data_IF_336969100580
#
_entry.id   IF_336969100580
#
_cell.length_a   1.000
_cell.length_b   1.000
_cell.length_c   1.000
_cell.angle_alpha   90.00
_cell.angle_beta   90.00
_cell.angle_gamma   90.00
#
_symmetry.space_group_name_H-M   'P 1'
#
loop_
_entity.id
_entity.type
_entity.pdbx_description
1 polymer ?
#
# COMPACT_ATOMS: atom_id res chain seq x y z
N UNK A 1 -5.01 16.93 13.60
CA UNK A 1 -4.98 16.15 12.08
C UNK A 1 -5.94 16.57 11.17
N UNK A 2 -5.41 16.91 10.25
CA UNK A 2 -6.20 16.97 9.23
C UNK A 2 -6.66 15.83 8.39
N UNK A 3 -7.81 15.37 7.61
CA UNK A 3 -8.76 14.34 7.30
C UNK A 3 -7.29 14.48 6.10
N UNK A 4 -7.20 12.71 6.08
CA UNK A 4 -6.31 12.88 4.71
C UNK A 4 -7.04 11.89 3.57
N UNK A 5 -6.51 12.30 2.32
CA UNK A 5 -6.62 11.65 1.10
C UNK A 5 -6.70 10.29 0.93
N UNK A 6 -7.84 9.74 0.92
CA UNK A 6 -7.94 8.24 0.49
C UNK A 6 -7.79 7.65 -0.54
N UNK A 7 -6.63 7.12 -1.32
CA UNK A 7 -6.56 6.68 -2.94
C UNK A 7 -6.83 5.51 -2.51
N UNK A 8 -7.92 4.69 -3.61
CA UNK A 8 -8.08 3.05 -3.32
C UNK A 8 -8.89 2.80 -4.02
N UNK A 9 -9.72 1.22 -3.48
CA UNK A 9 -10.64 0.44 -4.08
C UNK A 9 -11.49 -0.23 -3.24
N UNK A 10 -12.77 -0.74 -4.01
CA UNK A 10 -14.01 -1.33 -2.84
C UNK A 10 -13.04 -2.44 -2.00
N UNK A 11 -11.75 -2.49 -0.99
CA UNK A 11 -11.54 -3.13 -0.50
C UNK A 11 -11.61 -3.15 0.84
N UNK A 12 -11.43 -3.97 1.93
CA UNK A 12 -12.20 -3.58 3.81
C UNK A 12 -10.94 -2.44 3.87
N UNK A 13 -9.63 -2.71 3.30
CA UNK A 13 -8.76 -2.81 3.94
C UNK A 13 -8.76 -0.49 3.76
N UNK A 14 -9.25 -0.26 2.13
CA UNK A 14 -9.24 1.21 1.86
C UNK A 14 -10.89 1.70 2.71
N UNK A 15 -12.08 1.12 2.89
CA UNK A 15 -12.74 1.55 3.56
C UNK A 15 -12.49 1.40 5.09
N UNK A 16 -11.95 0.48 6.23
CA UNK A 16 -11.74 0.95 7.19
C UNK A 16 -10.36 2.03 7.36
N UNK A 17 -9.64 1.85 6.70
CA UNK A 17 -8.82 3.35 6.74
C UNK A 17 -9.91 4.48 6.24
N UNK A 18 -10.60 5.09 5.28
CA UNK A 18 -11.24 6.17 5.35
C UNK A 18 -12.32 6.46 6.60
N UNK A 19 -13.03 5.79 6.89
CA UNK A 19 -14.22 5.37 7.72
C UNK A 19 -13.30 5.72 9.31
N UNK A 20 -11.93 5.32 9.48
CA UNK A 20 -11.36 5.64 10.61
C UNK A 20 -10.68 6.94 10.67
N UNK A 21 -10.79 7.68 9.77
CA UNK A 21 -10.62 9.64 9.27
C UNK A 21 -12.11 10.08 9.31
N UNK A 22 -12.73 9.26 9.23
CA UNK A 22 -14.10 10.10 8.49
C UNK A 22 -13.94 10.74 7.31
N UNK A 23 -13.27 10.02 6.50
CA UNK A 23 -12.94 10.25 4.98
C UNK A 23 -13.76 9.10 3.79
N UNK A 24 -13.50 9.70 2.76
CA UNK A 24 -14.16 8.92 1.91
C UNK A 24 -12.73 8.03 0.76
N UNK A 25 -13.32 7.39 0.38
CA UNK A 25 -12.00 6.10 -1.08
C UNK A 25 -12.28 7.42 -1.71
N UNK A 26 -11.49 7.47 -2.80
CA UNK A 26 -11.29 7.98 -4.12
C UNK A 26 -10.87 7.30 -5.06
N UNK A 27 -11.02 6.81 -6.26
CA UNK A 27 -10.18 6.45 -7.15
C UNK A 27 -8.92 6.74 -7.36
N UNK A 28 -7.53 5.94 -7.85
CA UNK A 28 -6.53 6.07 -8.43
C UNK A 28 -6.52 7.02 -9.10
N UNK A 29 -7.72 7.66 -10.49
CA UNK A 29 -7.47 8.35 -11.19
C UNK A 29 -7.83 10.09 -10.89
N UNK A 30 -8.55 10.25 -9.76
CA UNK A 30 -8.99 11.01 -9.44
C UNK A 30 -8.25 12.02 -8.64
N UNK A 31 -8.51 13.51 -8.83
CA UNK A 31 -7.66 15.13 -8.48
C UNK A 31 -7.41 14.72 -6.78
N UNK A 32 -6.62 15.13 -6.22
CA UNK A 32 -6.38 15.43 -4.77
C UNK A 32 -6.38 17.04 -4.80
N UNK A 33 -7.33 17.55 -3.88
CA UNK A 33 -7.05 18.43 -3.80
C UNK A 33 -6.00 19.24 -2.83
N UNK A 34 -5.48 20.54 -3.36
CA UNK A 34 -4.52 21.53 -3.15
C UNK A 34 -4.39 21.36 -1.90
N UNK A 35 -3.34 21.92 -1.14
CA UNK A 35 -3.08 21.79 0.50
C UNK A 35 -3.29 20.73 0.71
N UNK A 36 -3.60 19.18 0.69
CA UNK A 36 -3.61 18.08 1.28
C UNK A 36 -2.08 17.93 1.89
N UNK A 37 -2.22 18.18 3.27
CA UNK A 37 -1.40 17.68 4.26
C UNK A 37 -1.04 15.99 4.48
N UNK A 38 -2.17 15.22 4.22
CA UNK A 38 -1.96 13.65 4.25
C UNK A 38 -2.55 13.08 3.22
N UNK A 39 -2.25 12.06 2.60
CA UNK A 39 -2.59 11.27 1.39
C UNK A 39 -2.13 9.61 1.89
N UNK A 40 -2.88 8.85 1.75
CA UNK A 40 -3.07 6.92 1.78
C UNK A 40 -3.42 6.76 0.49
N UNK A 41 -2.13 5.84 -0.23
CA UNK A 41 -2.54 5.29 -0.91
C UNK A 41 -2.62 3.75 -1.01
N UNK A 42 -3.78 2.92 -1.17
CA UNK A 42 -4.06 1.62 -1.00
C UNK A 42 -3.89 0.80 -2.33
N UNK A 43 -2.81 -0.26 -2.61
CA UNK A 43 -2.59 -0.23 -3.71
C UNK A 43 -3.29 -2.00 -3.86
N UNK A 44 -4.02 -1.20 -4.40
CA UNK A 44 -5.02 -2.32 -5.24
C UNK A 44 -4.40 -3.60 -5.97
N UNK A 45 -5.41 -4.94 -5.92
CA UNK A 45 -4.94 -6.06 -6.66
C UNK A 45 -6.01 -6.20 -7.80
N UNK A 46 -5.56 -6.87 -9.03
CA UNK A 46 -6.34 -6.91 -10.22
C UNK A 46 -7.56 -8.13 -9.39
N UNK A 47 -8.75 -7.89 -9.32
CA UNK A 47 -9.84 -8.93 -8.80
C UNK A 47 -9.73 -10.39 -9.48
N UNK A 48 -9.04 -9.97 -11.32
CA UNK A 48 -9.07 -11.02 -12.44
C UNK A 48 -7.40 -11.61 -12.34
N UNK A 49 -6.66 -11.56 -11.12
CA UNK A 49 -5.60 -12.31 -11.00
C UNK A 49 -5.70 -13.81 -10.47
N UNK A 50 -5.26 -14.68 -11.68
CA UNK A 50 -5.21 -15.72 -11.66
C UNK A 50 -3.94 -16.36 -11.39
N UNK A 51 -3.23 -16.96 -10.60
CA UNK A 51 -1.62 -17.94 -10.19
C UNK A 51 -1.59 -18.73 -11.26
N UNK A 52 -0.79 -18.32 -11.75
CA UNK A 52 0.50 -19.28 -13.22
C UNK A 52 1.80 -19.47 -12.90
N UNK A 53 2.06 -20.49 -13.63
CA UNK A 53 3.54 -20.47 -13.41
C UNK A 53 4.44 -19.70 -14.31
N UNK A 54 5.82 -19.16 -13.62
CA UNK A 54 6.35 -18.17 -14.38
C UNK A 54 6.50 -18.54 -15.98
N UNK A 55 6.83 -19.67 -16.22
CA UNK A 55 6.93 -19.88 -18.42
C UNK A 55 5.55 -19.96 -18.89
N UNK A 56 4.61 -19.73 -18.76
CA UNK A 56 3.02 -19.33 -18.86
C UNK A 56 2.54 -17.79 -18.65
N UNK A 57 3.51 -17.04 -17.86
CA UNK A 57 3.00 -15.67 -17.96
C UNK A 57 3.09 -14.97 -18.99
N UNK A 58 2.18 -14.37 -19.79
CA UNK A 58 2.21 -13.76 -21.08
C UNK A 58 2.03 -12.41 -20.77
N UNK A 59 2.47 -11.80 -21.91
CA UNK A 59 2.91 -9.93 -22.54
C UNK A 59 1.65 -9.35 -21.16
N UNK A 60 0.18 -9.90 -22.11
CA UNK A 60 -0.93 -8.73 -21.39
C UNK A 60 -1.04 -8.95 -19.75
N UNK A 61 -0.73 -10.42 -19.16
CA UNK A 61 -0.62 -10.73 -17.85
C UNK A 61 0.41 -9.97 -17.29
N UNK A 62 1.59 -9.95 -17.83
CA UNK A 62 2.62 -9.12 -16.73
C UNK A 62 2.18 -7.29 -17.15
N UNK A 63 1.47 -7.01 -18.13
CA UNK A 63 1.30 -5.45 -18.21
C UNK A 63 0.20 -4.99 -17.15
N UNK A 64 -0.78 -5.91 -17.40
CA UNK A 64 -1.82 -6.08 -16.34
C UNK A 64 -1.54 -5.97 -14.68
N UNK A 65 -0.63 -7.33 -13.99
CA UNK A 65 -0.29 -7.35 -12.84
C UNK A 65 0.83 -7.14 -12.78
N UNK A 66 2.13 -6.39 -13.17
CA UNK A 66 3.05 -5.71 -12.90
C UNK A 66 3.32 -4.20 -13.61
N UNK A 67 3.46 -3.90 -14.54
CA UNK A 67 3.15 -2.76 -14.72
C UNK A 67 2.12 -1.87 -14.66
N UNK A 68 0.49 -2.41 -14.68
CA UNK A 68 -0.41 -1.19 -14.72
C UNK A 68 -0.33 -0.79 -13.28
N UNK A 69 -0.19 -1.81 -12.28
CA UNK A 69 -0.20 -1.20 -10.97
C UNK A 69 1.44 -0.17 -10.84
N UNK A 70 2.19 -0.34 -11.28
CA UNK A 70 3.54 0.31 -11.22
C UNK A 70 3.08 1.78 -11.36
N UNK A 71 2.61 1.92 -12.74
CA UNK A 71 2.15 2.87 -13.07
C UNK A 71 0.96 3.80 -12.34
N UNK A 72 0.24 3.19 -11.58
CA UNK A 72 -0.94 3.44 -11.39
C UNK A 72 -0.25 4.38 -9.98
N UNK A 73 0.31 3.44 -8.87
CA UNK A 73 1.11 4.46 -7.92
C UNK A 73 2.04 5.55 -8.42
N UNK A 74 2.76 5.10 -9.60
CA UNK A 74 3.76 6.15 -9.89
C UNK A 74 3.14 7.66 -9.86
N UNK A 75 2.02 7.18 -10.79
CA UNK A 75 0.90 8.64 -10.83
C UNK A 75 0.66 9.42 -9.41
N UNK A 76 -0.19 8.74 -8.30
CA UNK A 76 -1.04 8.52 -7.63
C UNK A 76 0.59 9.28 -6.75
N UNK A 77 1.18 8.87 -6.68
CA UNK A 77 2.65 9.53 -5.29
C UNK A 77 2.94 10.95 -6.34
N UNK A 78 3.28 11.36 -7.78
CA UNK A 78 3.74 12.12 -8.43
C UNK A 78 2.13 13.32 -7.43
N UNK A 79 0.65 13.13 -8.25
CA UNK A 79 -0.31 13.90 -7.83
C UNK A 79 -0.07 14.23 -5.91
N UNK A 80 -0.09 12.92 -5.24
CA UNK A 80 0.27 13.15 -3.91
C UNK A 80 1.21 14.01 -3.36
N UNK A 81 2.60 14.45 -4.51
CA UNK A 81 3.51 15.46 -3.97
C UNK A 81 2.87 17.04 -4.50
N UNK A 82 2.44 17.20 -5.79
CA UNK A 82 2.18 17.92 -6.11
C UNK A 82 0.93 18.71 -5.33
N UNK A 83 0.20 18.20 -4.39
CA UNK A 83 -0.75 18.75 -3.76
C UNK A 83 -0.81 19.24 -2.16
N UNK A 84 0.93 18.74 -2.07
CA UNK A 84 1.29 19.22 -0.72
C UNK A 84 1.23 20.71 -0.49
N UNK A 85 1.10 21.29 0.78
CA UNK A 85 1.24 22.55 1.07
C UNK A 85 2.68 22.34 1.10
N UNK A 86 3.44 23.72 0.98
CA UNK A 86 5.02 24.29 1.37
C UNK A 86 5.51 23.60 2.39
N UNK A 87 5.01 23.59 3.76
CA UNK A 87 5.17 22.80 4.77
C UNK A 87 5.86 21.86 4.99
N UNK A 88 5.21 20.81 3.98
CA UNK A 88 5.20 19.38 3.79
C UNK A 88 3.77 19.06 3.54
N UNK A 89 4.36 17.26 4.24
CA UNK A 89 2.88 16.58 4.47
C UNK A 89 3.70 15.35 4.72
N UNK A 90 2.31 14.10 4.13
CA UNK A 90 2.34 13.16 5.05
C UNK A 90 1.79 12.03 3.81
N UNK A 91 2.25 11.24 3.30
CA UNK A 91 2.20 10.09 2.27
C UNK A 91 2.20 8.61 3.06
N UNK A 92 1.68 7.62 3.15
CA UNK A 92 1.43 6.20 3.64
C UNK A 92 0.73 5.78 2.51
N UNK A 93 1.40 4.33 2.13
CA UNK A 93 1.14 2.91 0.94
C UNK A 93 0.47 2.08 1.76
N UNK A 94 -0.24 1.70 1.51
CA UNK A 94 -0.57 0.39 2.01
C UNK A 94 -0.59 -0.78 0.92
N UNK A 95 0.30 -2.29 1.18
CA UNK A 95 0.30 -2.62 0.23
C UNK A 95 0.21 -3.91 0.67
N UNK A 96 0.31 -5.28 -0.02
CA UNK A 96 0.11 -6.65 0.16
C UNK A 96 1.91 -6.92 0.54
N UNK A 97 1.69 -7.96 1.87
CA UNK A 97 3.07 -8.13 2.30
C UNK A 97 3.77 -9.37 1.33
N UNK A 98 3.16 -10.17 1.08
CA UNK A 98 4.09 -10.86 -0.40
C UNK A 98 5.11 -10.85 -0.93
N UNK A 99 5.14 -9.48 -1.56
CA UNK A 99 6.22 -9.59 -2.50
C UNK A 99 7.29 -9.60 -1.65
N UNK A 100 7.30 -9.08 -0.49
CA UNK A 100 8.52 -9.66 0.94
C UNK A 100 9.56 -10.85 0.53
N UNK A 101 8.20 -11.78 0.37
CA UNK A 101 8.60 -13.10 0.82
C UNK A 101 9.01 -13.77 -0.52
N UNK A 102 8.62 -13.01 -1.44
CA UNK A 102 8.15 -13.79 -3.11
C UNK A 102 6.90 -14.68 -2.66
N UNK A 103 6.06 -14.73 -3.78
CA UNK A 103 5.16 -15.64 -4.30
C UNK A 103 4.88 -16.34 -5.41
N UNK A 104 4.97 -18.26 -4.97
CA UNK A 104 4.83 -18.97 -6.16
C UNK A 104 3.35 -18.48 -6.54
N UNK A 105 3.35 -18.43 -8.22
CA UNK A 105 2.35 -18.40 -9.12
C UNK A 105 1.91 -17.10 -9.45
N UNK A 106 2.27 -16.03 -8.49
CA UNK A 106 2.07 -14.59 -8.58
C UNK A 106 3.04 -13.50 -8.85
N UNK A 107 4.15 -14.17 -9.58
CA UNK A 107 5.18 -13.64 -9.64
C UNK A 107 5.26 -12.13 -10.46
N UNK A 108 4.34 -11.56 -10.92
CA UNK A 108 3.87 -10.59 -11.69
C UNK A 108 3.45 -9.41 -10.39
N UNK A 109 2.66 -9.97 -9.71
CA UNK A 109 2.17 -8.96 -8.53
C UNK A 109 3.45 -9.24 -7.46
N UNK A 110 4.05 -9.74 -7.54
CA UNK A 110 4.93 -9.91 -6.27
C UNK A 110 6.28 -8.85 -6.94
N UNK A 111 6.76 -8.68 -8.15
CA UNK A 111 7.56 -7.81 -9.01
C UNK A 111 6.78 -6.63 -8.48
N UNK A 112 5.46 -6.49 -9.00
CA UNK A 112 4.82 -4.84 -8.59
C UNK A 112 5.12 -4.21 -7.42
N UNK A 113 4.54 -5.31 -6.34
CA UNK A 113 4.72 -4.53 -5.20
C UNK A 113 6.11 -4.10 -4.54
N UNK A 114 7.33 -5.07 -4.96
CA UNK A 114 8.10 -4.85 -4.65
C UNK A 114 9.10 -3.74 -5.38
N UNK A 115 8.78 -3.48 -6.53
CA UNK A 115 8.98 -2.25 -7.35
C UNK A 115 8.13 -0.75 -6.67
N UNK A 116 6.74 -0.92 -6.32
CA UNK A 116 6.34 0.14 -5.57
C UNK A 116 6.86 0.17 -4.28
N UNK A 117 7.06 -0.66 -3.56
CA UNK A 117 8.41 -0.21 -2.26
C UNK A 117 9.34 0.76 -2.67
N UNK A 118 10.25 -0.45 -3.57
CA UNK A 118 11.81 0.33 -4.04
C UNK A 118 11.28 2.02 -4.52
N UNK A 119 10.21 2.31 -5.23
CA UNK A 119 9.92 3.19 -5.56
C UNK A 119 9.48 4.69 -4.86
N UNK A 120 8.67 4.37 -3.47
CA UNK A 120 7.90 4.87 -2.45
C UNK A 120 9.65 5.32 -1.67
N UNK A 121 10.24 4.18 -1.01
CA UNK A 121 11.74 4.55 -0.58
C UNK A 121 12.59 5.53 -1.02
N UNK A 122 12.39 5.64 -2.54
CA UNK A 122 13.46 6.24 -3.45
C UNK A 122 13.05 7.91 -3.46
N UNK A 123 11.41 8.27 -2.96
CA UNK A 123 10.40 9.64 -3.30
C UNK A 123 10.85 9.41 -1.62
N UNK A 124 10.38 8.97 -0.57
CA UNK A 124 10.86 9.30 0.49
C UNK A 124 12.16 10.30 1.02
N UNK A 125 13.42 9.57 -0.03
CA UNK A 125 14.77 10.06 0.50
C UNK A 125 15.03 11.48 -0.43
N UNK A 126 13.94 11.45 -2.02
CA UNK A 126 14.25 12.71 -2.64
C UNK A 126 13.14 13.58 -1.90
N UNK A 127 12.09 13.54 -1.01
CA UNK A 127 10.65 14.82 -0.69
C UNK A 127 11.48 15.17 0.56
N UNK A 128 12.28 14.27 1.21
CA UNK A 128 12.77 14.64 2.86
C UNK A 128 12.84 15.60 3.10
N UNK A 129 13.77 16.74 1.83
CA UNK A 129 13.90 18.30 2.23
C UNK A 129 12.96 19.18 2.09
N UNK A 130 12.29 18.39 1.62
CA UNK A 130 10.83 19.19 1.38
C UNK A 130 9.88 19.18 2.70
N UNK A 131 10.42 18.53 3.47
CA UNK A 131 9.32 17.77 4.70
C UNK A 131 8.25 16.98 4.15
N UNK A 132 7.97 16.42 3.17
CA UNK A 132 7.36 15.53 3.12
C UNK A 132 7.73 13.47 2.72
N UNK A 133 7.17 12.90 3.80
CA UNK A 133 7.51 11.93 4.65
C UNK A 133 6.65 11.10 3.71
N UNK A 134 7.41 9.86 3.38
CA UNK A 134 6.94 8.94 2.47
C UNK A 134 6.96 7.79 3.73
N UNK A 135 5.87 7.46 3.83
CA UNK A 135 6.03 5.75 4.58
C UNK A 135 5.29 4.47 4.26
N UNK A 136 5.50 3.11 4.23
CA UNK A 136 4.66 2.20 3.78
C UNK A 136 3.99 1.08 5.18
N UNK A 137 3.07 0.62 4.72
CA UNK A 137 2.18 -0.28 5.62
C UNK A 137 2.27 -2.05 4.65
N UNK A 138 2.81 -2.91 5.05
CA UNK A 138 2.39 -3.93 4.69
C UNK A 138 1.44 -4.54 4.96
N UNK A 139 0.45 -5.75 4.36
CA UNK A 139 -0.11 -5.83 5.06
C UNK A 139 -0.80 -7.38 4.37
N UNK A 140 -1.84 -8.51 4.81
CA UNK A 140 -1.87 -9.93 4.33
C UNK A 140 -2.82 -9.53 2.68
N UNK A 141 -1.85 -10.45 2.11
CA UNK A 141 -2.91 -10.38 0.51
C UNK A 141 -4.30 -10.45 0.17
N UNK A 142 -4.84 -11.43 1.10
CA UNK A 142 -5.86 -11.85 1.34
C UNK A 142 -7.03 -10.83 1.40
N UNK A 143 -6.46 -9.63 2.24
CA UNK A 143 -7.35 -8.34 2.58
C UNK A 143 -7.45 -7.94 1.48
N UNK A 144 -6.06 -7.80 0.23
CA UNK A 144 -7.09 -7.36 -0.56
C UNK A 144 -7.31 -7.94 -1.69
N UNK A 145 -7.25 -9.48 -1.56
CA UNK A 145 -8.29 -10.07 -2.77
C UNK A 145 -7.97 -10.98 -2.18
N UNK A 146 -9.43 -11.67 -1.36
CA UNK A 146 -9.66 -12.76 -0.62
C UNK A 146 -9.76 -13.74 -1.59
N UNK A 147 -9.79 -14.20 -2.91
CA UNK A 147 -9.76 -15.21 -3.68
C UNK A 147 -7.95 -15.53 -3.78
N UNK A 148 -7.18 -14.88 -3.76
CA UNK A 148 -5.72 -15.36 -3.53
C UNK A 148 -5.25 -15.69 -2.19
N UNK A 149 -6.28 -16.10 -1.35
CA UNK A 149 -6.07 -16.70 0.35
C UNK A 149 -5.25 -18.06 0.03
N UNK A 150 -5.32 -18.73 -1.00
CA UNK A 150 -4.79 -19.87 -1.14
C UNK A 150 -3.07 -20.13 -1.08
N UNK A 151 -2.92 -18.82 -2.76
CA UNK A 151 -1.60 -18.44 -3.05
C UNK A 151 -1.01 -17.82 -2.17
N UNK A 152 -1.22 -17.32 -0.88
CA UNK A 152 -0.29 -16.87 0.31
C UNK A 152 0.25 -17.99 1.35
N UNK A 153 -0.42 -19.49 0.99
CA UNK A 153 0.00 -20.61 1.98
C UNK A 153 1.18 -20.70 2.78
N UNK A 154 2.28 -20.68 1.66
CA UNK A 154 3.72 -20.63 1.91
C UNK A 154 4.14 -19.34 3.02
N UNK A 155 3.28 -18.28 3.30
CA UNK A 155 3.53 -17.37 4.61
C UNK A 155 3.20 -18.40 5.93
N UNK A 156 4.14 -18.43 6.82
CA UNK A 156 3.91 -18.80 7.92
C UNK A 156 2.40 -18.96 8.76
N UNK A 157 1.68 -19.52 9.03
CA UNK A 157 1.01 -19.30 10.02
C UNK A 157 0.90 -18.14 11.12
N UNK A 158 0.16 -16.60 10.57
CA UNK A 158 -0.15 -15.52 11.79
C UNK A 158 -0.39 -16.08 13.27
N UNK A 159 0.05 -15.57 14.05
CA UNK A 159 -0.32 -15.53 15.61
C UNK A 159 -1.28 -14.78 16.18
N UNK A 160 -1.58 -13.89 15.21
CA UNK A 160 -3.09 -13.26 15.19
C UNK A 160 -3.80 -13.35 14.39
N UNK A 161 -4.79 -14.16 13.93
CA UNK A 161 -5.73 -14.68 12.66
C UNK A 161 -7.29 -13.76 12.21
N UNK A 162 -7.31 -12.80 13.20
CA UNK A 162 -8.75 -12.60 13.18
C UNK A 162 -8.29 -11.03 11.93
N UNK A 163 -8.94 -11.34 10.91
CA UNK A 163 -8.72 -10.66 9.97
C UNK A 163 -9.26 -8.53 10.17
N UNK A 164 -10.26 -8.84 11.32
CA UNK A 164 -11.09 -6.72 11.75
C UNK A 164 -10.03 -6.99 12.48
N UNK A 165 -9.20 -7.53 13.64
CA UNK A 165 -8.24 -6.78 14.11
C UNK A 165 -7.38 -6.70 13.60
N UNK A 166 -6.56 -7.57 11.99
CA UNK A 166 -5.37 -6.71 11.48
C UNK A 166 -5.88 -5.53 10.66
N UNK A 167 -6.73 -5.41 10.35
CA UNK A 167 -7.63 -4.35 9.40
C UNK A 167 -7.64 -3.15 10.54
N UNK A 168 -8.21 -3.37 11.77
CA UNK A 168 -8.17 -1.88 12.89
C UNK A 168 -6.49 -1.49 12.85
N UNK A 169 -5.61 -2.59 13.53
CA UNK A 169 -4.19 -2.07 13.30
C UNK A 169 -3.52 -1.85 12.14
N UNK A 170 -4.22 -2.37 10.96
CA UNK A 170 -3.52 -1.00 9.59
C UNK A 170 -4.02 0.05 9.66
N UNK A 171 -5.53 0.38 9.96
CA UNK A 171 -5.66 1.74 10.45
C UNK A 171 -5.15 2.67 11.15
N UNK A 172 -5.03 2.34 12.21
CA UNK A 172 -4.23 2.71 13.51
C UNK A 172 -2.85 2.90 12.88
N UNK A 173 -1.86 1.85 12.67
CA UNK A 173 -0.51 2.36 11.90
C UNK A 173 -0.61 3.40 11.09
N UNK A 174 -1.92 3.75 10.26
CA UNK A 174 -1.91 4.24 9.32
C UNK A 174 -2.21 6.23 10.21
N UNK A 175 -2.61 5.98 10.93
CA UNK A 175 -3.15 7.13 11.79
C UNK A 175 -1.64 7.74 12.65
N UNK A 176 -0.96 6.59 13.07
CA UNK A 176 0.60 6.91 13.82
C UNK A 176 1.36 7.49 12.55
N UNK A 177 1.73 6.69 11.34
CA UNK A 177 2.45 7.10 10.42
C UNK A 177 1.98 8.95 9.87
N UNK A 178 0.74 9.05 9.76
CA UNK A 178 0.40 10.25 9.00
C UNK A 178 0.52 11.53 10.32
N UNK A 179 0.74 11.02 11.81
CA UNK A 179 1.00 12.32 12.82
C UNK A 179 2.27 12.70 12.13
N UNK A 180 2.10 14.83 12.54
CA UNK A 180 3.22 15.38 12.09
C UNK A 180 4.19 15.56 13.02
N UNK A 181 4.27 14.79 14.30
CA UNK A 181 5.48 14.43 15.06
C UNK A 181 6.02 13.54 15.19
N UNK A 182 5.69 12.45 13.67
CA UNK A 182 6.30 11.59 13.55
C UNK A 182 7.51 11.67 12.11
N UNK A 183 8.20 12.44 12.57
CA UNK A 183 9.53 12.85 11.68
C UNK A 183 10.12 12.11 11.25
N UNK A 184 10.82 11.25 12.48
CA UNK A 184 12.28 10.25 12.07
C UNK A 184 12.10 9.16 11.50
N UNK A 185 10.19 8.69 10.98
CA UNK A 185 10.40 7.19 10.53
C UNK A 185 10.00 7.64 9.76
N UNK A 186 11.33 7.17 7.98
CA UNK A 186 11.11 8.15 7.01
C UNK A 186 11.44 6.54 5.72
N UNK A 187 10.44 6.10 4.96
CA UNK A 187 10.54 5.52 3.86
C UNK A 187 10.87 3.81 4.16
N UNK A 188 10.07 3.65 5.56
CA UNK A 188 9.86 2.58 6.63
C UNK A 188 8.55 1.39 5.68
N UNK A 189 8.74 0.34 6.06
CA UNK A 189 7.81 -0.61 5.97
C UNK A 189 7.32 -1.18 7.14
N UNK A 190 6.16 -0.74 7.81
CA UNK A 190 5.97 -1.46 8.94
C UNK A 190 4.85 -2.69 8.12
N UNK A 191 5.72 -4.05 8.89
CA UNK A 191 4.53 -5.18 8.52
C UNK A 191 3.63 -4.85 9.49
N UNK A 192 1.95 -5.24 9.26
CA UNK A 192 1.04 -5.52 9.97
C UNK A 192 0.06 -6.61 9.16
N UNK A 193 0.58 -8.01 9.54
CA UNK A 193 0.17 -9.20 9.11
C UNK A 193 -0.24 -10.25 10.37
N UNK A 194 -0.56 -9.86 11.53
CA UNK A 194 -0.90 -10.59 12.37
C UNK A 194 0.45 -11.59 12.87
N UNK A 195 1.83 -11.04 12.04
CA UNK A 195 2.80 -12.23 12.96
C UNK A 195 2.96 -12.73 12.07
N UNK A 196 2.59 -12.98 10.54
CA UNK A 196 2.50 -14.19 9.44
C UNK A 196 3.95 -14.21 8.97
N UNK A 197 4.87 -12.97 9.17
CA UNK A 197 6.17 -12.45 8.67
C UNK A 197 7.13 -11.84 9.60
N UNK A 198 7.47 -12.33 10.47
CA UNK A 198 8.80 -11.49 11.05
C UNK A 198 10.02 -11.24 10.68
N UNK A 199 10.12 -10.19 10.51
CA UNK A 199 11.28 -9.39 9.67
C UNK A 199 12.64 -9.43 11.28
N UNK A 200 13.76 -9.76 10.77
CA UNK A 200 14.62 -9.87 11.99
C UNK A 200 15.15 -8.51 12.27
#
# INVERSE_FOLDING_TARGET
>A
MSTPHVIGGSDAISWAIAASFRSVVHNVGESIPSESESVVIVVGVDPVVEPAHLNAVSGNDWHRMAEKPMREVLSALQRAYSSMPEEGGRIVLVLPSIGMTGAPYLVPCATAFEGIRAMAKSAARQWASANVIVNLISAPLHLFAPALRPSAAHVTTAAVQDDDKIIASIAQTTRFLLKPEVTGVVGETVVVDGGAMMLP
#
